data_IF_654537902714
#
_entry.id   IF_654537902714
#
_cell.length_a   1.000
_cell.length_b   1.000
_cell.length_c   1.000
_cell.angle_alpha   90.00
_cell.angle_beta   90.00
_cell.angle_gamma   90.00
#
_symmetry.space_group_name_H-M   'P 1'
#
loop_
_entity.id
_entity.type
_entity.pdbx_description
1 polymer ?
#
# COMPACT_ATOMS: atom_id res chain seq x y z
N UNK A 1 5.28 -19.08 -39.69
CA UNK A 1 4.96 -18.22 -38.29
C UNK A 1 4.69 -16.75 -38.26
N UNK A 2 3.84 -16.50 -38.10
CA UNK A 2 3.32 -14.81 -37.68
C UNK A 2 3.79 -14.78 -36.58
N UNK A 3 5.25 -14.28 -35.26
CA UNK A 3 5.21 -13.84 -34.45
C UNK A 3 4.44 -12.62 -34.59
N UNK A 4 3.43 -11.68 -34.44
CA UNK A 4 2.75 -10.72 -34.01
C UNK A 4 2.62 -10.71 -32.64
N UNK A 5 3.40 -10.53 -31.74
CA UNK A 5 3.85 -10.25 -30.45
C UNK A 5 2.56 -8.98 -30.22
N UNK A 6 1.25 -9.43 -29.48
CA UNK A 6 0.35 -8.64 -29.11
C UNK A 6 0.80 -7.45 -28.33
N UNK A 7 1.65 -6.88 -28.61
CA UNK A 7 2.40 -6.18 -27.69
C UNK A 7 1.89 -4.35 -27.30
N UNK A 8 1.05 -4.10 -26.75
CA UNK A 8 0.32 -3.02 -26.57
C UNK A 8 1.28 -2.31 -25.82
N UNK A 9 1.51 -0.65 -26.28
CA UNK A 9 2.32 -0.05 -25.71
C UNK A 9 1.63 1.32 -25.46
N UNK A 10 1.59 1.34 -24.09
CA UNK A 10 1.02 2.56 -22.97
C UNK A 10 1.56 3.77 -22.01
N UNK A 11 1.69 4.45 -22.21
CA UNK A 11 2.58 5.43 -21.33
C UNK A 11 1.56 6.07 -20.00
N UNK A 12 2.17 6.42 -19.38
CA UNK A 12 1.98 6.85 -18.07
C UNK A 12 3.00 7.60 -17.06
N UNK A 13 2.48 8.72 -16.09
CA UNK A 13 3.53 9.19 -15.90
C UNK A 13 4.19 8.72 -14.60
N UNK A 14 3.13 7.67 -13.79
CA UNK A 14 3.63 6.81 -13.06
C UNK A 14 2.98 5.48 -12.56
N UNK A 15 3.37 4.27 -12.95
CA UNK A 15 2.99 3.11 -12.90
C UNK A 15 3.37 2.43 -11.66
N UNK A 16 2.42 1.60 -11.18
CA UNK A 16 2.22 0.82 -9.32
C UNK A 16 1.96 -0.55 -9.99
N UNK A 17 3.01 -1.25 -9.05
CA UNK A 17 3.10 -2.79 -9.25
C UNK A 17 2.33 -3.01 -8.15
N UNK A 18 1.29 -3.66 -7.88
CA UNK A 18 0.16 -4.16 -6.26
C UNK A 18 -0.75 -2.78 -6.06
N UNK A 19 -1.91 -3.29 -5.63
CA UNK A 19 -3.12 -2.67 -5.11
C UNK A 19 -3.38 -3.37 -3.94
N UNK A 20 -2.30 -3.56 -3.07
CA UNK A 20 -2.55 -3.57 -1.48
C UNK A 20 -2.37 -2.23 -0.79
N UNK A 21 -2.72 -2.38 0.22
CA UNK A 21 -2.58 -0.81 0.72
C UNK A 21 -1.19 0.56 0.48
N UNK A 22 0.10 -0.36 0.53
CA UNK A 22 1.23 0.42 0.16
C UNK A 22 0.52 1.25 -1.13
N UNK A 23 0.67 0.07 -2.31
CA UNK A 23 0.22 1.06 -3.44
C UNK A 23 -0.74 2.05 -3.17
N UNK A 24 -2.21 1.46 -3.03
CA UNK A 24 -3.43 2.31 -3.04
C UNK A 24 -3.34 3.90 -2.16
N UNK A 25 -2.50 3.76 -0.84
CA UNK A 25 -1.88 5.08 -0.41
C UNK A 25 -1.24 5.65 -1.16
N UNK A 26 -0.38 5.52 -2.12
CA UNK A 26 0.94 6.03 -2.27
C UNK A 26 0.20 6.70 -3.47
N UNK A 27 -0.73 5.71 -4.44
CA UNK A 27 -1.95 6.71 -5.43
C UNK A 27 -2.24 8.31 -4.89
N UNK A 28 -2.98 7.61 -3.94
CA UNK A 28 -3.34 8.49 -3.67
C UNK A 28 -2.77 9.93 -3.05
N UNK A 29 -1.49 9.42 -2.63
CA UNK A 29 -0.65 10.72 -2.24
C UNK A 29 -0.07 11.52 -3.34
N UNK A 30 -0.38 11.00 -4.73
CA UNK A 30 0.25 11.30 -5.46
C UNK A 30 -0.50 12.34 -6.10
N UNK A 31 -0.07 13.67 -7.08
CA UNK A 31 -0.92 14.72 -7.78
C UNK A 31 -1.96 14.17 -8.53
N UNK A 32 -2.92 14.80 -8.60
CA UNK A 32 -3.97 14.38 -9.89
C UNK A 32 -3.93 14.50 -10.49
N UNK A 33 -3.15 15.89 -11.19
CA UNK A 33 -2.54 16.31 -12.74
C UNK A 33 -1.59 14.79 -13.26
N UNK A 34 -1.29 14.07 -12.70
CA UNK A 34 -0.48 12.52 -12.67
C UNK A 34 -1.39 11.36 -13.59
N UNK A 35 -1.34 11.40 -14.63
CA UNK A 35 -1.92 9.66 -15.19
C UNK A 35 -0.97 8.29 -14.40
N UNK A 36 -1.88 8.17 -13.68
CA UNK A 36 -0.98 6.64 -13.00
C UNK A 36 -1.53 5.09 -13.24
N UNK A 37 -0.97 4.78 -13.44
CA UNK A 37 -1.11 3.04 -14.21
C UNK A 37 -1.08 2.09 -13.01
N UNK A 38 -1.89 1.11 -12.33
CA UNK A 38 -1.95 0.33 -11.48
C UNK A 38 -1.99 -0.86 -11.86
N UNK A 39 -1.05 -1.80 -11.71
CA UNK A 39 -1.78 -3.55 -12.31
C UNK A 39 -1.75 -4.23 -10.97
N UNK A 40 -2.58 -5.23 -10.92
CA UNK A 40 -2.32 -6.23 -9.76
C UNK A 40 -2.78 -7.59 -10.71
N UNK A 41 -2.23 -8.68 -9.99
CA UNK A 41 -2.09 -9.74 -10.65
C UNK A 41 -3.68 -10.60 -10.83
N UNK A 42 -4.07 -10.55 -9.77
CA UNK A 42 -6.08 -10.56 -9.37
C UNK A 42 -6.83 -9.49 -9.77
N UNK A 43 -7.64 -9.69 -8.96
CA UNK A 43 -9.23 -8.39 -8.33
C UNK A 43 -7.99 -7.23 -7.43
N UNK A 44 -8.29 -6.17 -7.43
CA UNK A 44 -8.07 -5.06 -6.92
C UNK A 44 -8.22 -5.35 -5.05
N UNK A 45 -9.45 -6.18 -4.99
CA UNK A 45 -9.69 -6.73 -3.52
C UNK A 45 -8.99 -7.74 -2.90
N UNK A 46 -8.08 -8.34 -3.98
CA UNK A 46 -7.53 -9.84 -3.34
C UNK A 46 -6.18 -9.78 -3.02
N UNK A 47 -5.68 -8.69 -1.79
CA UNK A 47 -4.19 -8.70 -1.78
C UNK A 47 -4.36 -9.04 -0.24
N UNK A 48 -2.84 -9.64 0.26
CA UNK A 48 -3.03 -10.30 2.08
C UNK A 48 -3.03 -8.69 2.95
N UNK A 49 -3.00 -7.62 2.43
CA UNK A 49 -3.52 -6.01 3.40
C UNK A 49 -5.32 -6.13 3.05
N UNK A 50 -6.03 -6.82 2.59
CA UNK A 50 -7.19 -6.87 2.78
C UNK A 50 -7.69 -8.25 3.53
N UNK A 51 -6.87 -8.96 3.81
CA UNK A 51 -7.36 -10.58 4.48
C UNK A 51 -6.93 -10.08 5.69
N UNK A 52 -5.60 -9.01 5.94
CA UNK A 52 -5.27 -8.78 7.44
C UNK A 52 -5.91 -8.52 8.72
N UNK A 53 -6.08 -9.17 9.59
CA UNK A 53 -6.99 -9.09 10.39
C UNK A 53 -6.63 -8.69 11.69
N UNK A 54 -5.37 -8.15 11.64
CA UNK A 54 -4.39 -7.72 13.13
C UNK A 54 -4.87 -5.64 13.04
N UNK A 55 -4.92 -5.06 13.77
CA UNK A 55 -4.54 -3.57 13.75
C UNK A 55 -3.25 -2.83 13.19
N UNK A 56 -3.42 -1.50 12.90
CA UNK A 56 -2.88 -0.49 12.69
C UNK A 56 -1.93 0.41 13.92
N UNK A 57 -0.88 0.08 14.13
CA UNK A 57 -0.17 1.14 15.30
C UNK A 57 0.27 2.83 14.74
N UNK A 58 -0.06 3.15 16.15
CA UNK A 58 -0.31 4.26 16.01
C UNK A 58 0.49 5.25 17.15
N UNK A 59 1.62 5.95 16.77
CA UNK A 59 1.92 6.78 18.12
C UNK A 59 0.81 7.78 18.91
N UNK A 60 0.45 7.30 20.18
CA UNK A 60 -0.38 8.18 21.14
C UNK A 60 -0.44 9.48 21.26
N UNK A 61 1.12 9.99 21.58
CA UNK A 61 1.77 10.84 22.18
C UNK A 61 3.25 11.10 22.57
N UNK A 62 4.38 11.58 22.77
CA UNK A 62 5.44 11.96 22.67
C UNK A 62 6.40 10.77 23.78
N UNK A 63 5.22 10.37 24.68
CA UNK A 63 5.97 9.56 26.04
C UNK A 63 5.47 8.10 25.69
N UNK A 64 4.85 7.68 24.65
CA UNK A 64 5.46 6.55 24.13
C UNK A 64 6.33 5.75 23.01
N UNK A 65 6.78 7.27 22.54
CA UNK A 65 7.49 7.11 21.41
C UNK A 65 8.54 6.47 21.81
N UNK A 66 9.51 6.36 23.24
CA UNK A 66 10.62 5.09 23.50
C UNK A 66 10.36 3.54 23.33
N UNK A 67 8.93 3.49 23.91
CA UNK A 67 8.39 2.29 24.33
C UNK A 67 8.29 2.02 22.78
N UNK A 68 7.59 2.37 22.14
CA UNK A 68 7.35 1.92 20.59
C UNK A 68 8.38 1.84 20.00
N UNK A 69 9.62 2.87 19.56
CA UNK A 69 10.76 2.49 19.35
C UNK A 69 11.26 1.51 19.62
N UNK A 70 11.37 0.89 21.10
CA UNK A 70 11.96 0.22 21.54
C UNK A 70 11.26 -1.91 21.28
N UNK A 71 10.37 -1.71 21.37
CA UNK A 71 9.07 -2.48 21.05
C UNK A 71 9.33 -2.99 19.46
N UNK A 72 9.92 -2.00 18.54
CA UNK A 72 9.74 -2.48 17.11
C UNK A 72 11.02 -2.80 16.81
N UNK A 73 12.24 -2.42 17.23
CA UNK A 73 13.30 -2.78 17.29
C UNK A 73 13.91 -3.96 17.57
N UNK A 74 12.82 -4.28 19.24
CA UNK A 74 13.26 -5.92 19.56
C UNK A 74 12.50 -7.15 18.93
N UNK A 75 11.11 -5.93 18.39
CA UNK A 75 10.39 -7.30 17.23
C UNK A 75 11.25 -7.66 16.04
N UNK A 76 11.91 -6.95 15.09
CA UNK A 76 12.80 -7.10 14.50
C UNK A 76 13.99 -7.58 14.69
N UNK A 77 14.50 -8.05 16.15
CA UNK A 77 15.92 -8.56 16.29
C UNK A 77 16.98 -7.48 16.53
N UNK A 78 16.52 -5.83 16.42
CA UNK A 78 17.53 -5.15 16.02
C UNK A 78 18.01 -5.26 14.65
N UNK A 79 17.54 -5.76 13.92
CA UNK A 79 18.34 -5.45 12.33
C UNK A 79 17.44 -4.68 11.57
N UNK A 80 16.32 -3.81 11.87
CA UNK A 80 15.72 -2.58 11.56
C UNK A 80 16.73 -1.60 11.49
N UNK A 81 16.60 -1.06 9.58
CA UNK A 81 16.95 0.29 10.24
C UNK A 81 16.47 1.35 11.25
N UNK A 82 17.35 1.82 11.63
CA UNK A 82 16.59 2.79 13.14
C UNK A 82 15.90 4.17 12.41
N UNK A 83 16.61 4.70 11.37
CA UNK A 83 15.87 5.59 10.94
C UNK A 83 14.71 5.57 10.09
N UNK A 84 14.71 4.35 9.54
CA UNK A 84 13.22 4.09 8.56
C UNK A 84 11.94 3.93 10.00
N UNK A 85 12.56 2.87 11.12
CA UNK A 85 11.72 3.30 12.31
C UNK A 85 11.35 4.51 12.68
N UNK A 86 12.02 5.03 13.17
CA UNK A 86 11.95 6.61 13.78
C UNK A 86 10.96 7.29 12.71
N UNK A 87 10.90 7.02 10.76
CA UNK A 87 10.27 7.79 10.17
C UNK A 87 8.89 7.41 10.28
N UNK A 88 8.21 5.76 10.38
CA UNK A 88 7.37 4.88 10.48
C UNK A 88 6.83 5.50 11.93
N UNK A 89 7.48 5.73 12.98
CA UNK A 89 6.55 5.83 14.61
C UNK A 89 6.06 7.52 14.38
N UNK A 90 6.88 8.52 14.13
CA UNK A 90 6.42 9.67 14.28
C UNK A 90 5.38 9.75 12.73
N UNK A 91 5.42 9.77 11.60
CA UNK A 91 4.70 9.81 9.92
C UNK A 91 2.81 9.16 10.90
N UNK A 92 3.21 8.19 11.76
CA UNK A 92 1.78 7.08 12.02
C UNK A 92 0.88 8.42 12.47
N UNK A 93 0.74 8.81 13.05
CA UNK A 93 -0.59 10.14 13.32
C UNK A 93 -1.06 10.57 12.52
N UNK A 94 -0.29 10.91 11.29
CA UNK A 94 -0.68 11.78 10.20
C UNK A 94 -1.76 10.94 9.13
N UNK A 95 -0.50 9.66 8.93
CA UNK A 95 -0.68 8.51 8.28
C UNK A 95 -2.47 7.97 8.45
N UNK A 96 -2.58 8.00 9.86
CA UNK A 96 -3.89 7.17 10.67
C UNK A 96 -5.22 8.97 10.81
N UNK A 97 -5.01 10.04 10.87
CA UNK A 97 -5.91 11.17 10.01
C UNK A 97 -6.04 10.87 8.92
N UNK A 98 -5.26 10.56 7.91
CA UNK A 98 -5.53 10.56 6.28
C UNK A 98 -6.24 9.54 6.21
N UNK A 99 -6.11 8.02 6.70
CA UNK A 99 -6.84 6.94 6.68
C UNK A 99 -8.65 7.31 7.10
N UNK A 100 -8.82 8.15 8.22
CA UNK A 100 -10.12 8.46 8.63
C UNK A 100 -10.61 9.15 7.71
N UNK A 101 -9.95 10.41 7.40
CA UNK A 101 -10.24 10.91 5.97
C UNK A 101 -10.95 10.70 4.77
N UNK A 102 -10.04 9.44 4.60
CA UNK A 102 -10.72 8.44 3.77
C UNK A 102 -11.60 7.89 4.14
N UNK A 103 -12.18 7.63 4.76
CA UNK A 103 -13.44 6.90 5.38
C UNK A 103 -13.32 5.56 6.11
N UNK A 104 -11.89 5.17 6.64
CA UNK A 104 -11.77 4.49 7.85
C UNK A 104 -12.06 4.66 8.99
N UNK A 105 -13.21 3.72 9.19
CA UNK A 105 -13.89 3.80 9.89
C UNK A 105 -13.04 2.61 11.40
N UNK A 106 -12.10 3.29 12.46
CA UNK A 106 -11.71 2.45 13.56
C UNK A 106 -11.92 2.88 15.10
N UNK A 107 -12.64 1.73 16.02
CA UNK A 107 -12.99 1.36 17.11
C UNK A 107 -12.88 2.92 17.87
N UNK A 108 -14.40 2.88 17.95
CA UNK A 108 -13.89 4.60 19.42
C UNK A 108 -14.62 3.70 20.72
N UNK A 109 -14.12 4.77 22.03
CA UNK A 109 -14.84 4.48 23.21
C UNK A 109 -16.35 5.21 22.96
N UNK A 110 -16.62 4.66 24.04
CA UNK A 110 -18.03 5.34 24.73
C UNK A 110 -17.91 6.97 24.74
N UNK A 111 -16.62 7.74 25.18
CA UNK A 111 -16.64 8.71 24.84
C UNK A 111 -16.31 9.69 23.71
N UNK A 112 -16.37 8.92 22.63
CA UNK A 112 -15.64 9.22 21.36
C UNK A 112 -14.62 9.43 20.61
N UNK A 113 -13.65 8.92 21.66
CA UNK A 113 -11.98 8.83 21.22
C UNK A 113 -12.18 7.67 20.68
N UNK A 114 -10.61 7.53 19.82
CA UNK A 114 -10.33 6.30 19.48
C UNK A 114 -9.80 5.05 20.15
N UNK A 115 -10.57 3.93 20.35
CA UNK A 115 -9.82 3.21 20.97
C UNK A 115 -8.58 2.16 20.58
N UNK A 116 -8.06 1.73 21.50
CA UNK A 116 -6.34 1.05 21.21
C UNK A 116 -6.56 -0.17 22.10
N UNK A 117 -6.14 -1.55 21.47
CA UNK A 117 -5.86 -2.42 21.54
C UNK A 117 -4.60 -2.91 22.29
N UNK A 118 -3.79 -3.88 22.75
CA UNK A 118 -2.63 -4.30 22.62
C UNK A 118 -2.43 -6.29 22.19
N UNK A 119 -1.65 -5.98 20.98
CA UNK A 119 -1.49 -7.38 20.99
C UNK A 119 0.17 -7.60 21.07
N UNK A 120 0.88 -8.51 20.41
CA UNK A 120 1.96 -9.43 20.84
C UNK A 120 2.80 -8.07 20.22
N UNK A 121 4.21 -8.17 21.02
CA UNK A 121 5.57 -7.55 20.75
C UNK A 121 5.11 -6.25 21.44
N UNK A 122 3.60 -5.42 21.80
CA UNK A 122 3.76 -4.10 22.31
C UNK A 122 3.73 -4.11 23.96
N UNK A 123 4.49 -3.22 23.99
CA UNK A 123 4.28 -2.79 25.72
C UNK A 123 3.24 -2.10 26.08
N UNK A 124 2.66 -1.75 25.48
CA UNK A 124 1.18 -0.51 25.63
C UNK A 124 0.38 -1.06 24.61
N UNK A 125 -0.58 -0.37 24.70
CA UNK A 125 -2.00 -0.11 23.94
C UNK A 125 -1.77 0.54 23.22
N UNK A 126 -1.43 0.15 21.57
CA UNK A 126 -1.49 1.90 20.64
C UNK A 126 -1.87 0.46 18.89
N UNK A 127 -2.34 -0.17 19.35
CA UNK A 127 -2.88 -0.45 18.09
C UNK A 127 -4.22 -0.27 17.83
N UNK A 128 -4.99 0.60 16.47
CA UNK A 128 -6.33 0.82 16.26
C UNK A 128 -6.70 -0.66 15.28
N UNK A 129 -8.20 -0.86 15.54
CA UNK A 129 -8.19 -1.73 14.68
C UNK A 129 -10.16 -1.32 14.61
N UNK A 130 -10.51 -2.14 13.52
CA UNK A 130 -12.08 -2.42 13.38
C UNK A 130 -12.88 -4.17 13.69
N UNK A 131 -13.06 -4.81 14.84
CA UNK A 131 -13.33 -5.65 14.59
C UNK A 131 -12.29 -6.64 14.36
N UNK A 132 -12.39 -7.40 13.62
CA UNK A 132 -10.83 -9.00 13.33
C UNK A 132 -11.11 -8.14 11.58
N UNK A 133 -11.62 -7.16 11.07
CA UNK A 133 -11.67 -7.21 9.64
C UNK A 133 -10.83 -5.78 9.22
N UNK A 134 -9.70 -5.50 10.28
CA UNK A 134 -8.75 -3.92 10.08
C UNK A 134 -8.42 -4.01 8.55
N UNK A 135 -7.59 -4.78 8.01
CA UNK A 135 -6.96 -4.57 6.55
C UNK A 135 -8.30 -4.40 5.67
N UNK A 136 -9.47 -5.26 5.89
CA UNK A 136 -10.32 -5.00 4.72
C UNK A 136 -11.21 -3.93 5.16
N UNK A 137 -11.36 -3.13 5.83
CA UNK A 137 -11.94 -2.03 6.51
C UNK A 137 -10.88 -0.76 5.45
N UNK A 138 -9.45 -0.74 5.91
CA UNK A 138 -8.65 0.37 5.52
C UNK A 138 -8.40 -0.33 3.89
N UNK A 139 -8.43 -1.32 3.44
CA UNK A 139 -8.33 -1.70 1.98
C UNK A 139 -9.40 -1.40 1.27
N UNK A 140 -10.79 -1.47 1.62
CA UNK A 140 -11.85 -1.51 0.97
C UNK A 140 -12.39 0.08 0.77
N UNK A 141 -11.62 1.09 1.74
CA UNK A 141 -11.68 2.47 1.63
C UNK A 141 -10.88 3.04 1.13
N UNK A 142 -9.72 2.98 0.62
CA UNK A 142 -8.48 3.33 0.02
C UNK A 142 -8.87 3.08 -1.63
N UNK A 143 -9.49 1.49 -1.62
CA UNK A 143 -9.55 1.19 -3.24
C UNK A 143 -11.14 1.92 -3.57
N UNK A 144 -11.74 2.17 -2.89
CA UNK A 144 -12.60 2.86 -3.04
C UNK A 144 -12.86 4.62 -3.30
N UNK A 145 -11.89 5.02 -3.08
CA UNK A 145 -10.83 6.75 -2.90
C UNK A 145 -10.11 6.42 -4.44
N UNK A 146 -9.69 5.46 -4.70
CA UNK A 146 -8.41 4.88 -5.58
C UNK A 146 -9.68 4.91 -7.35
N UNK A 147 -10.96 4.04 -7.17
CA UNK A 147 -11.96 3.90 -7.94
C UNK A 147 -12.47 5.11 -8.37
N UNK A 148 -12.79 6.57 -7.41
CA UNK A 148 -13.01 7.32 -7.45
C UNK A 148 -11.98 8.49 -8.03
N UNK A 149 -10.60 8.03 -8.41
CA UNK A 149 -10.21 9.15 -9.30
C UNK A 149 -9.54 9.01 -10.56
N UNK A 150 -10.07 10.15 -10.81
CA UNK A 150 -10.02 9.73 -12.64
C UNK A 150 -8.30 9.85 -13.61
N UNK A 151 -7.98 10.28 -12.77
CA UNK A 151 -6.42 10.07 -13.07
C UNK A 151 -5.66 8.85 -12.47
N UNK A 152 -6.77 7.92 -12.28
CA UNK A 152 -5.78 6.31 -11.55
C UNK A 152 -6.78 5.29 -12.81
N UNK A 153 -6.43 4.80 -13.24
CA UNK A 153 -6.58 3.31 -14.10
C UNK A 153 -5.91 2.03 -13.36
N UNK A 154 -6.92 1.14 -12.43
CA UNK A 154 -6.65 -0.34 -12.64
C UNK A 154 -6.87 -1.38 -13.02
N UNK A 155 -5.77 -1.85 -13.94
CA UNK A 155 -5.70 -2.95 -14.94
C UNK A 155 -5.30 -4.24 -13.82
N UNK A 156 -6.48 -4.87 -13.55
CA UNK A 156 -7.35 -6.04 -12.88
C UNK A 156 -6.47 -7.18 -13.64
N UNK A 157 -6.02 -8.59 -13.16
CA UNK A 157 -5.68 -10.01 -13.53
C UNK A 157 -4.38 -9.42 -14.68
N UNK A 158 -3.63 -8.35 -14.33
CA UNK A 158 -2.31 -8.11 -15.18
C UNK A 158 -1.33 -8.74 -14.24
N UNK A 159 -0.59 -9.27 -14.61
CA UNK A 159 0.66 -9.44 -13.62
C UNK A 159 1.79 -9.08 -14.40
N UNK A 160 2.71 -8.20 -13.88
CA UNK A 160 4.20 -7.60 -13.97
C UNK A 160 5.13 -9.13 -14.23
N UNK A 161 5.74 -8.67 -15.37
CA UNK A 161 6.83 -10.11 -15.73
C UNK A 161 7.98 -9.52 -15.50
N UNK A 162 8.60 -8.61 -15.99
CA UNK A 162 10.20 -7.46 -16.12
C UNK A 162 9.80 -5.94 -15.93
N UNK A 163 10.89 -5.62 -16.10
CA UNK A 163 11.07 -4.39 -15.97
C UNK A 163 11.84 -3.84 -17.29
N UNK A 164 11.20 -2.61 -17.62
CA UNK A 164 11.83 -1.84 -19.21
C UNK A 164 13.01 -1.05 -18.60
N UNK A 165 14.16 -1.65 -18.51
CA UNK A 165 15.35 -1.03 -18.10
C UNK A 165 16.45 -1.19 -19.30
N UNK A 166 16.94 0.56 -19.32
CA UNK A 166 18.07 1.07 -20.05
C UNK A 166 19.37 1.57 -19.16
N UNK A 167 20.48 1.29 -19.31
CA UNK A 167 21.81 1.88 -18.85
C UNK A 167 21.34 2.22 -17.46
N UNK A 168 20.99 1.40 -16.53
CA UNK A 168 20.92 1.04 -14.88
C UNK A 168 19.78 1.93 -14.66
N UNK A 169 18.90 2.30 -15.75
CA UNK A 169 17.45 3.12 -15.47
C UNK A 169 16.27 2.50 -15.59
N UNK A 170 15.22 2.80 -14.67
CA UNK A 170 14.11 1.70 -15.12
C UNK A 170 13.15 3.15 -16.00
N UNK A 171 12.30 1.89 -16.70
CA UNK A 171 11.64 2.98 -17.75
C UNK A 171 10.06 2.65 -17.99
N UNK A 172 9.66 1.57 -16.72
CA UNK A 172 8.44 1.19 -16.75
C UNK A 172 8.54 -0.46 -16.73
N UNK A 173 7.76 -1.15 -17.16
CA UNK A 173 7.14 -2.71 -17.00
C UNK A 173 6.76 -2.98 -17.75
N UNK A 174 7.31 -3.91 -17.86
CA UNK A 174 6.50 -5.65 -18.87
C UNK A 174 5.42 -6.51 -18.04
N UNK A 175 4.15 -6.26 -18.75
CA UNK A 175 3.38 -6.86 -18.24
C UNK A 175 2.27 -7.82 -19.05
N UNK A 176 1.74 -9.06 -18.15
CA UNK A 176 0.42 -9.60 -19.08
C UNK A 176 -0.46 -9.78 -18.60
N UNK A 177 -1.83 -9.69 -19.48
CA UNK A 177 -3.24 -10.11 -18.86
C UNK A 177 -3.45 -11.77 -18.45
N UNK A 178 -5.11 -11.82 -18.10
CA UNK A 178 -5.30 -13.21 -18.17
C UNK A 178 -5.76 -13.86 -19.60
N UNK A 179 -5.76 -13.15 -20.69
CA UNK A 179 -5.51 -13.46 -21.96
C UNK A 179 -4.08 -13.72 -23.11
N UNK A 180 -3.09 -13.34 -21.99
CA UNK A 180 -1.58 -13.37 -22.84
C UNK A 180 -1.32 -12.20 -23.47
N UNK A 181 -2.39 -11.05 -23.16
CA UNK A 181 -2.03 -9.75 -23.99
C UNK A 181 -0.67 -9.36 -23.49
N UNK A 182 0.44 -9.22 -24.15
CA UNK A 182 1.14 -8.28 -23.46
C UNK A 182 1.61 -6.82 -23.88
N UNK A 183 1.78 -6.30 -22.78
CA UNK A 183 1.77 -4.57 -21.92
C UNK A 183 3.21 -4.08 -21.97
N UNK A 184 3.61 -2.97 -22.71
CA UNK A 184 4.47 -2.13 -22.22
C UNK A 184 4.21 -0.98 -21.54
N UNK A 185 4.16 -0.76 -20.33
CA UNK A 185 4.07 -0.05 -20.00
C UNK A 185 5.13 1.00 -19.75
N UNK A 186 5.56 2.24 -20.22
CA UNK A 186 6.59 3.22 -19.58
C UNK A 186 6.18 4.35 -18.93
N UNK A 187 6.98 4.47 -18.01
CA UNK A 187 6.49 5.46 -16.90
C UNK A 187 8.52 6.41 -16.62
N UNK A 188 8.14 7.43 -16.64
CA UNK A 188 9.52 7.70 -15.82
C UNK A 188 9.72 7.43 -14.55
N UNK A 189 8.28 6.71 -13.46
CA UNK A 189 8.60 6.36 -12.29
C UNK A 189 8.01 4.88 -12.35
N UNK A 190 8.43 4.15 -11.49
CA UNK A 190 7.94 2.86 -11.03
C UNK A 190 7.60 3.05 -9.93
N UNK A 191 6.61 2.51 -9.11
CA UNK A 191 6.90 2.18 -7.67
C UNK A 191 6.05 0.45 -7.76
N UNK A 192 7.47 -0.12 -6.92
CA UNK A 192 6.66 -1.65 -6.63
C UNK A 192 6.25 -1.94 -4.73
N UNK A 193 4.97 -2.17 -4.80
CA UNK A 193 4.11 -2.68 -3.91
C UNK A 193 3.80 -3.81 -4.20
N UNK A 194 4.55 -5.03 -4.82
CA UNK A 194 4.23 -5.98 -4.60
C UNK A 194 3.64 -7.10 -3.65
N UNK A 195 3.89 -6.73 -2.37
CA UNK A 195 4.05 -7.23 -1.20
C UNK A 195 5.24 -8.26 -1.13
N UNK A 196 5.25 -9.32 -0.12
CA UNK A 196 5.89 -10.12 0.01
C UNK A 196 5.74 -11.24 -0.48
N UNK A 197 6.24 -12.66 -0.84
CA UNK A 197 6.22 -14.05 -0.91
C UNK A 197 5.13 -15.03 -0.24
N UNK A 198 4.93 -13.91 0.80
CA UNK A 198 3.83 -15.03 2.25
C UNK A 198 4.28 -15.11 3.16
#
# INVERSE_FOLDING_TARGET
>A
MQNNSNLKKINADIVIAGTGVAGMYAALSLPEDKNIIMITKSTAEESDSFLAQGGICMLKNDNDYDSYYEDTMRAGHYENNPEAVDIMIRSSQETIRELIGYGVDFKHNENGSLAFTREGAHSTSRILFHEDITGKEISSKLLAQVRNRSNITIMENTTMLDIIEKDNTCYGIIAADENDTLYAITAPYTLWACGGIG
#
